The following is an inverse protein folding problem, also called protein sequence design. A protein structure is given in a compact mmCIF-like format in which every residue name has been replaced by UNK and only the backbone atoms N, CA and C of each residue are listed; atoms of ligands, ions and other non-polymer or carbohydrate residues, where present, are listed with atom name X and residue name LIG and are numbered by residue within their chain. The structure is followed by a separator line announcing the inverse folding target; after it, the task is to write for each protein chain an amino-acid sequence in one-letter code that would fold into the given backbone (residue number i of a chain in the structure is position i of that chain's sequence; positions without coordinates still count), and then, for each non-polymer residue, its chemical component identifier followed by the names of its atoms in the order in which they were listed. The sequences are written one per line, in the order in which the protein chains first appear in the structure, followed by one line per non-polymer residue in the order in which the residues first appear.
data_IF_300900112395
#
_entry.id   IF_300900112395
#
_cell.length_a   1.000
_cell.length_b   1.000
_cell.length_c   1.000
_cell.angle_alpha   90.00
_cell.angle_beta   90.00
_cell.angle_gamma   90.00
#
_symmetry.space_group_name_H-M   'P 1'
#
loop_
_entity.id
_entity.type
_entity.pdbx_description
1 polymer ?
#
# COMPACT_ATOMS: atom_id res chain seq x y z
N UNK A 1 -2.10 2.30 -15.69
CA UNK A 1 -0.50 2.79 -15.97
C UNK A 1 -1.04 4.40 -16.42
N UNK A 2 -1.91 4.10 -17.72
CA UNK A 2 -2.55 5.29 -18.79
C UNK A 2 -2.96 6.60 -17.66
N UNK A 3 -3.27 5.90 -16.64
CA UNK A 3 -4.33 7.33 -15.56
C UNK A 3 -3.61 7.16 -14.11
N UNK A 4 -2.40 6.72 -14.04
CA UNK A 4 -1.80 7.21 -12.85
C UNK A 4 -0.74 8.32 -12.95
N UNK A 5 -0.27 8.45 -14.39
CA UNK A 5 0.41 9.69 -14.43
C UNK A 5 -0.70 11.04 -14.96
N UNK A 6 -1.53 10.88 -15.06
CA UNK A 6 -2.61 11.89 -15.42
C UNK A 6 -3.04 12.58 -13.75
N UNK A 7 -3.08 11.08 -12.85
CA UNK A 7 -3.03 12.20 -11.42
C UNK A 7 -2.23 12.68 -10.87
N UNK A 8 -0.91 12.11 -11.10
CA UNK A 8 -0.04 13.05 -10.69
C UNK A 8 0.53 14.31 -11.01
N UNK A 9 0.16 14.76 -13.03
CA UNK A 9 -0.27 15.54 -13.58
C UNK A 9 -1.07 16.94 -12.80
N UNK A 10 -2.18 16.23 -12.51
CA UNK A 10 -3.66 17.00 -12.11
C UNK A 10 -3.37 17.08 -10.46
N UNK A 11 -2.89 16.05 -9.68
CA UNK A 11 -2.15 17.00 -8.58
C UNK A 11 -1.77 17.61 -8.56
N UNK A 12 -0.37 17.83 -9.06
CA UNK A 12 0.25 19.46 -9.25
C UNK A 12 -0.38 20.44 -9.41
N UNK A 13 -1.42 20.59 -10.30
CA UNK A 13 -2.29 21.93 -10.43
C UNK A 13 -2.88 22.77 -9.46
N UNK A 14 -3.58 21.70 -8.48
CA UNK A 14 -4.16 22.04 -7.57
C UNK A 14 -3.59 21.75 -6.04
N UNK A 15 -2.95 22.47 -5.54
CA UNK A 15 -2.00 21.97 -4.05
C UNK A 15 -2.72 21.37 -2.98
N UNK A 16 -3.14 20.39 -3.31
CA UNK A 16 -4.48 19.68 -2.05
C UNK A 16 -3.54 18.34 -1.77
N UNK A 17 -3.44 18.22 -0.38
CA UNK A 17 -2.89 17.03 0.23
C UNK A 17 -3.25 15.66 -0.58
N UNK A 18 -2.29 14.78 -0.49
CA UNK A 18 -2.23 13.65 -1.20
C UNK A 18 -3.22 13.01 -0.11
N UNK A 19 -5.02 13.02 -0.77
CA UNK A 19 -5.83 12.47 -0.60
C UNK A 19 -6.22 11.25 -1.28
N UNK A 20 -5.87 10.23 -1.43
CA UNK A 20 -5.51 8.70 -1.71
C UNK A 20 -7.02 8.22 -1.25
N UNK A 21 -8.48 9.04 -2.05
CA UNK A 21 -9.60 8.54 -1.88
C UNK A 21 -10.21 8.41 -3.18
N UNK A 22 -10.36 7.31 -4.39
CA UNK A 22 -10.84 7.81 -5.41
C UNK A 22 -10.24 6.86 -6.59
N UNK A 23 -10.20 5.72 -6.98
CA UNK A 23 -11.00 5.24 -8.28
C UNK A 23 -10.05 3.98 -8.68
N UNK A 24 -10.04 2.85 -8.41
CA UNK A 24 -10.01 1.38 -9.11
C UNK A 24 -9.06 1.39 -10.00
N UNK A 25 -7.76 1.89 -10.00
CA UNK A 25 -6.42 1.02 -11.25
C UNK A 25 -6.34 -0.31 -10.72
N UNK A 26 -6.50 -0.78 -12.12
CA UNK A 26 -6.53 -2.38 -12.38
C UNK A 26 -5.05 -2.69 -12.42
N UNK A 27 -4.63 -2.21 -11.22
CA UNK A 27 -3.27 -2.29 -11.18
C UNK A 27 -2.51 -2.61 -9.50
N UNK A 28 -4.11 -2.80 -8.87
CA UNK A 28 -3.71 -4.32 -7.77
C UNK A 28 -2.93 -5.14 -8.43
N UNK A 29 -1.57 -5.89 -7.85
CA UNK A 29 -1.32 -7.28 -7.97
C UNK A 29 -2.37 -7.81 -8.84
N UNK A 30 -2.40 -8.05 -10.29
CA UNK A 30 -3.32 -8.92 -10.69
C UNK A 30 -3.48 -10.19 -9.73
N UNK A 31 -4.69 -10.53 -9.28
CA UNK A 31 -5.05 -11.57 -8.70
C UNK A 31 -4.68 -12.67 -9.70
N UNK A 32 -3.51 -13.00 -9.03
CA UNK A 32 -2.74 -14.36 -9.97
C UNK A 32 -3.61 -15.28 -10.81
N UNK A 33 -3.62 -14.67 -11.85
CA UNK A 33 -4.68 -15.58 -12.53
C UNK A 33 -4.46 -16.91 -12.48
N UNK A 34 -5.44 -17.59 -11.66
CA UNK A 34 -5.31 -19.23 -11.54
C UNK A 34 -3.67 -19.40 -10.78
N UNK A 35 -4.20 -19.23 -9.44
CA UNK A 35 -3.07 -19.56 -8.19
C UNK A 35 -4.49 -20.73 -7.38
N UNK A 36 -4.89 -20.65 -7.86
CA UNK A 36 -5.83 -22.17 -7.71
C UNK A 36 -4.62 -23.47 -8.27
N UNK A 37 -4.09 -23.23 -9.27
CA UNK A 37 -3.33 -24.44 -9.53
C UNK A 37 -2.30 -24.77 -9.34
N UNK A 38 -1.66 -24.32 -8.12
CA UNK A 38 -0.71 -24.49 -7.41
C UNK A 38 -0.88 -25.30 -5.73
N UNK A 39 -1.51 -26.59 -5.67
CA UNK A 39 -0.96 -27.56 -4.91
C UNK A 39 -2.09 -28.23 -4.18
N UNK A 40 -2.62 -29.05 -5.30
CA UNK A 40 -3.51 -30.47 -4.67
C UNK A 40 -3.37 -31.29 -3.94
N UNK A 41 -1.69 -31.79 -3.56
CA UNK A 41 -0.91 -32.17 -3.02
C UNK A 41 -0.72 -31.75 -1.72
N UNK A 42 -1.56 -32.27 -0.48
CA UNK A 42 -0.85 -32.50 0.61
C UNK A 42 0.50 -32.81 1.07
N UNK A 43 1.44 -32.28 1.91
CA UNK A 43 2.47 -32.95 2.40
C UNK A 43 2.39 -34.23 2.78
N UNK A 44 3.28 -35.07 2.40
CA UNK A 44 3.05 -36.35 3.01
C UNK A 44 2.83 -36.41 4.25
N UNK A 45 1.96 -37.17 4.72
CA UNK A 45 1.81 -37.60 6.36
C UNK A 45 0.54 -36.51 7.11
N UNK A 46 0.26 -35.14 6.70
CA UNK A 46 -0.78 -34.36 7.08
C UNK A 46 -2.15 -35.12 6.76
N UNK A 47 -2.63 -35.48 8.56
CA UNK A 47 -3.94 -35.64 8.68
C UNK A 47 -4.96 -34.49 8.60
N UNK A 48 -5.75 -34.37 7.63
CA UNK A 48 -6.90 -33.54 8.00
C UNK A 48 -8.49 -33.76 8.63
N UNK A 49 -8.87 -33.06 9.50
CA UNK A 49 -9.73 -33.57 10.06
C UNK A 49 -11.22 -33.33 9.64
N UNK A 50 -12.11 -33.97 9.89
CA UNK A 50 -13.50 -33.39 9.64
C UNK A 50 -13.97 -34.35 7.77
N UNK A 51 -15.25 -33.87 7.71
CA UNK A 51 -16.03 -34.69 6.72
C UNK A 51 -16.83 -33.29 5.71
N UNK A 52 -17.29 -33.61 4.70
CA UNK A 52 -18.22 -32.82 3.70
C UNK A 52 -19.78 -32.45 4.73
N UNK A 53 -19.40 -33.15 5.56
CA UNK A 53 -21.09 -33.09 6.46
C UNK A 53 -20.39 -32.40 7.43
N UNK A 54 -19.61 -32.29 8.41
CA UNK A 54 -19.30 -31.58 9.34
C UNK A 54 -18.78 -29.73 8.51
N UNK A 55 -18.37 -29.68 7.31
CA UNK A 55 -18.18 -28.66 6.87
C UNK A 55 -19.62 -28.17 6.18
N UNK A 56 -20.68 -29.01 6.11
CA UNK A 56 -21.66 -28.73 5.74
C UNK A 56 -22.48 -27.62 6.89
N UNK A 57 -22.35 -28.55 8.25
CA UNK A 57 -22.96 -27.71 9.38
C UNK A 57 -22.24 -26.24 9.98
N UNK A 58 -20.92 -26.33 9.29
CA UNK A 58 -20.54 -25.06 9.78
C UNK A 58 -20.43 -23.79 8.66
N UNK A 59 -21.01 -24.29 7.32
CA UNK A 59 -21.44 -23.42 6.27
C UNK A 59 -22.90 -22.97 6.66
N UNK A 60 -23.98 -24.14 7.46
CA UNK A 60 -25.24 -23.30 7.72
C UNK A 60 -25.26 -22.55 8.79
N UNK A 61 -24.27 -22.77 9.94
CA UNK A 61 -24.08 -21.86 11.00
C UNK A 61 -23.86 -20.50 10.73
N UNK A 62 -22.61 -20.95 9.71
CA UNK A 62 -22.42 -19.11 8.90
C UNK A 62 -23.49 -18.62 8.33
N UNK A 63 -24.31 -19.27 7.61
CA UNK A 63 -25.54 -18.53 7.09
C UNK A 63 -25.99 -17.91 7.93
N UNK A 64 -26.64 -18.95 8.90
CA UNK A 64 -27.27 -18.00 10.12
C UNK A 64 -26.76 -16.88 10.58
N UNK A 65 -25.67 -16.90 11.14
CA UNK A 65 -24.76 -16.53 11.63
C UNK A 65 -24.38 -14.53 11.38
N UNK A 66 -24.67 -14.72 9.98
CA UNK A 66 -24.17 -13.35 8.82
C UNK A 66 -25.48 -12.76 8.08
N UNK A 67 -26.66 -13.34 8.88
CA UNK A 67 -27.86 -13.31 8.11
C UNK A 67 -28.09 -13.58 6.39
N UNK A 68 -28.02 -15.10 6.31
CA UNK A 68 -27.77 -15.19 5.28
C UNK A 68 -28.99 -15.12 4.11
N UNK A 69 -30.33 -14.74 4.71
CA UNK A 69 -31.41 -14.41 3.59
C UNK A 69 -31.19 -13.35 3.17
N UNK A 70 -30.70 -12.08 3.87
CA UNK A 70 -30.51 -10.74 3.71
C UNK A 70 -29.25 -11.05 2.67
N UNK A 71 -28.23 -12.08 2.03
CA UNK A 71 -27.07 -11.93 0.99
C UNK A 71 -27.66 -11.50 -0.49
N UNK A 72 -26.91 -11.02 -0.90
CA UNK A 72 -26.98 -10.91 -2.36
C UNK A 72 -27.04 -12.16 -3.58
N UNK A 73 -26.07 -13.26 -2.76
CA UNK A 73 -25.18 -14.08 -3.66
C UNK A 73 -26.12 -15.36 -2.69
N UNK A 74 -26.85 -15.95 -2.22
CA UNK A 74 -27.19 -17.46 -1.69
C UNK A 74 -27.59 -18.40 -2.21
N UNK A 75 -27.73 -18.43 -3.57
CA UNK A 75 -28.26 -19.59 -4.03
C UNK A 75 -27.91 -21.49 -3.61
N UNK A 76 -28.66 -22.01 -3.52
CA UNK A 76 -28.55 -22.95 -2.53
C UNK A 76 -28.10 -23.41 -1.29
N UNK A 77 -27.88 -22.16 -0.71
CA UNK A 77 -27.60 -22.29 1.14
C UNK A 77 -28.82 -22.43 1.49
N UNK A 78 -28.24 -23.21 2.92
CA UNK A 78 -29.38 -24.08 4.05
C UNK A 78 -30.47 -24.36 3.09
N UNK A 79 -29.76 -25.36 1.93
CA UNK A 79 -30.75 -26.83 1.44
C UNK A 79 -30.35 -27.77 1.05
N UNK A 80 -30.75 -28.81 0.63
CA UNK A 80 -30.59 -30.35 0.81
C UNK A 80 -29.60 -30.53 -1.05
N UNK A 81 -29.25 -29.73 -1.52
CA UNK A 81 -28.47 -29.61 -2.66
C UNK A 81 -27.08 -29.52 -2.02
N UNK A 82 -26.31 -30.77 -2.97
CA UNK A 82 -24.72 -30.35 -2.59
C UNK A 82 -24.10 -29.30 -2.28
N UNK A 83 -23.26 -29.47 -1.23
CA UNK A 83 -22.32 -27.98 -0.79
C UNK A 83 -21.73 -27.65 -2.12
N UNK A 84 -21.12 -28.27 -2.94
CA UNK A 84 -20.37 -28.02 -4.34
C UNK A 84 -20.83 -27.44 -5.04
N UNK A 85 -22.43 -27.35 -4.61
CA UNK A 85 -23.52 -25.95 -5.67
C UNK A 85 -23.90 -24.53 -5.03
N UNK A 86 -23.64 -24.73 -3.89
CA UNK A 86 -23.87 -23.70 -2.89
C UNK A 86 -22.94 -22.15 -3.45
N UNK A 87 -23.66 -21.45 -3.57
CA UNK A 87 -23.43 -19.72 -4.10
C UNK A 87 -21.39 -19.40 -3.25
N UNK A 88 -20.50 -19.53 -3.98
CA UNK A 88 -19.24 -18.63 -3.48
C UNK A 88 -18.80 -20.24 -2.93
N UNK A 89 -18.90 -21.37 -2.90
CA UNK A 89 -18.37 -22.41 -1.81
C UNK A 89 -17.79 -23.20 -2.82
N UNK A 90 -16.27 -23.51 -2.87
CA UNK A 90 -15.87 -24.32 -3.28
C UNK A 90 -15.30 -25.69 -2.56
N UNK A 91 -15.70 -27.09 -3.11
CA UNK A 91 -15.53 -28.18 -2.80
C UNK A 91 -14.26 -28.92 -3.59
N UNK A 92 -13.37 -29.22 -2.92
CA UNK A 92 -12.04 -30.16 -3.96
C UNK A 92 -11.72 -31.66 -2.70
N UNK A 93 -10.98 -32.64 -3.53
CA UNK A 93 -10.71 -33.73 -3.05
C UNK A 93 -9.62 -33.13 -2.36
N UNK A 94 -8.97 -33.59 -1.03
CA UNK A 94 -8.53 -33.31 -0.14
C UNK A 94 -8.43 -34.74 0.98
N UNK A 95 -7.11 -35.56 0.59
CA UNK A 95 -6.59 -36.56 1.17
C UNK A 95 -8.17 -37.65 0.74
N UNK A 96 -8.13 -37.70 -0.28
CA UNK A 96 -9.18 -38.62 -1.05
C UNK A 96 -10.30 -38.85 -0.34
N UNK A 97 -10.87 -37.58 0.22
CA UNK A 97 -12.35 -36.95 0.50
C UNK A 97 -12.39 -36.20 -0.15
N UNK A 98 -14.02 -35.74 -0.49
CA UNK A 98 -14.67 -33.70 -0.66
C UNK A 98 -14.68 -33.04 0.40
N UNK A 99 -14.28 -31.88 0.25
CA UNK A 99 -14.14 -30.75 1.41
C UNK A 99 -13.88 -29.71 1.16
N UNK A 100 -14.58 -28.21 1.94
CA UNK A 100 -14.81 -27.17 1.55
C UNK A 100 -13.35 -26.85 1.31
N UNK A 101 -12.62 -26.14 0.45
CA UNK A 101 -11.23 -25.26 0.20
C UNK A 101 -11.61 -24.14 0.47
N UNK A 102 -12.47 -23.52 -0.10
CA UNK A 102 -13.18 -21.88 -0.32
C UNK A 102 -14.16 -21.24 -0.02
N UNK A 103 -14.17 -20.23 0.25
CA UNK A 103 -15.32 -19.61 0.47
C UNK A 103 -14.76 -18.20 -0.05
N UNK A 104 -16.12 -17.24 -0.87
CA UNK A 104 -15.85 -16.92 -1.59
C UNK A 104 -17.48 -15.77 -1.66
N UNK A 105 -17.59 -14.97 -0.62
CA UNK A 105 -18.66 -14.36 -0.64
C UNK A 105 -18.40 -12.67 -0.04
N UNK A 106 -17.03 -12.55 -0.84
CA UNK A 106 -16.97 -10.99 -0.89
C UNK A 106 -18.23 -9.57 -1.55
N UNK A 107 -18.09 -8.75 -1.22
CA UNK A 107 -19.64 -7.79 -1.43
C UNK A 107 -21.03 -8.36 -1.74
N UNK A 108 -21.16 -9.19 -0.34
CA UNK A 108 -22.32 -9.92 -0.34
C UNK A 108 -23.62 -9.92 0.56
N UNK A 109 -23.13 -8.61 1.35
CA UNK A 109 -24.26 -7.67 2.94
C UNK A 109 -24.29 -8.82 3.61
N UNK A 110 -22.66 -9.62 4.13
CA UNK A 110 -22.63 -10.60 5.24
C UNK A 110 -22.98 -9.32 6.38
N UNK A 111 -23.87 -9.76 7.36
CA UNK A 111 -24.42 -8.97 8.63
C UNK A 111 -24.42 -10.00 9.86
N UNK A 112 -23.16 -9.25 10.74
CA UNK A 112 -23.16 -10.13 11.52
C UNK A 112 -22.12 -10.36 12.35
N UNK A 113 -21.91 -11.65 13.01
CA UNK A 113 -20.09 -11.96 13.70
C UNK A 113 -20.22 -13.05 13.00
N UNK A 114 -18.53 -13.56 12.89
CA UNK A 114 -17.69 -14.31 12.31
C UNK A 114 -18.17 -15.72 13.73
N UNK A 115 -19.16 -16.79 13.14
CA UNK A 115 -19.31 -17.95 14.17
C UNK A 115 -18.03 -18.81 14.44
N UNK A 116 -17.64 -19.44 15.45
CA UNK A 116 -16.55 -20.52 16.11
C UNK A 116 -16.97 -21.54 14.70
N UNK A 117 -17.79 -21.96 14.46
CA UNK A 117 -17.69 -22.71 13.19
C UNK A 117 -16.90 -22.89 12.13
N UNK A 118 -16.29 -22.06 12.19
CA UNK A 118 -15.71 -21.52 10.90
C UNK A 118 -14.31 -22.05 11.08
N UNK A 119 -13.70 -22.71 12.38
CA UNK A 119 -12.49 -23.65 12.58
C UNK A 119 -12.77 -24.71 12.12
N UNK A 120 -13.84 -24.85 11.99
CA UNK A 120 -14.67 -26.61 11.67
C UNK A 120 -14.37 -27.00 10.05
N UNK A 121 -13.84 -25.63 9.17
CA UNK A 121 -12.99 -26.19 7.71
C UNK A 121 -12.01 -25.77 7.89
N UNK A 122 -11.23 -27.32 8.09
CA UNK A 122 -10.31 -27.81 8.01
C UNK A 122 -9.12 -27.96 6.96
N UNK A 123 -10.21 -28.04 6.03
CA UNK A 123 -9.19 -28.13 4.51
C UNK A 123 -9.11 -26.47 3.88
N UNK A 124 -9.78 -25.40 4.43
CA UNK A 124 -10.21 -24.28 3.40
C UNK A 124 -8.80 -23.86 3.67
N UNK A 125 -8.64 -23.10 2.37
CA UNK A 125 -7.48 -22.69 1.64
C UNK A 125 -7.59 -20.98 1.89
N UNK A 126 -8.88 -20.79 0.99
CA UNK A 126 -8.99 -19.36 0.96
C UNK A 126 -10.28 -19.01 1.65
N UNK A 127 -10.24 -17.88 2.12
CA UNK A 127 -11.06 -17.35 3.05
C UNK A 127 -11.34 -15.42 2.77
N UNK A 128 -12.40 -15.06 1.42
CA UNK A 128 -12.63 -14.33 1.07
C UNK A 128 -14.00 -13.52 1.44
N UNK A 129 -14.07 -13.00 2.41
CA UNK A 129 -15.13 -12.22 3.06
C UNK A 129 -15.10 -10.39 2.99
N UNK A 130 -14.31 -9.81 2.09
CA UNK A 130 -14.25 -8.45 1.80
C UNK A 130 -14.85 -7.92 1.02
N UNK A 131 -15.36 -6.58 1.50
CA UNK A 131 -16.68 -5.44 1.05
C UNK A 131 -17.94 -5.99 1.86
N UNK A 132 -17.93 -6.29 3.22
CA UNK A 132 -19.18 -6.93 3.63
C UNK A 132 -18.61 -5.76 5.10
N UNK A 133 -19.50 -4.63 5.01
CA UNK A 133 -19.01 -3.53 5.79
C UNK A 133 -20.19 -3.38 7.15
N UNK A 134 -21.21 -4.51 6.98
CA UNK A 134 -22.19 -5.11 8.50
C UNK A 134 -21.60 -6.21 9.02
N UNK A 135 -20.46 -6.78 8.68
CA UNK A 135 -19.84 -8.11 9.01
C UNK A 135 -18.87 -7.38 10.08
N UNK A 136 -19.22 -7.29 11.61
CA UNK A 136 -19.04 -7.06 12.75
C UNK A 136 -18.00 -8.05 13.72
N UNK A 137 -17.68 -7.63 15.04
CA UNK A 137 -16.99 -8.12 16.10
C UNK A 137 -15.98 -8.47 15.63
N UNK A 138 -15.01 -9.71 16.77
CA UNK A 138 -14.03 -9.83 16.47
C UNK A 138 -13.68 -11.01 15.63
N UNK A 139 -12.19 -11.20 14.95
CA UNK A 139 -11.94 -12.33 14.86
C UNK A 139 -11.47 -13.39 15.74
N UNK A 140 -12.37 -14.40 14.87
CA UNK A 140 -12.74 -15.65 16.14
C UNK A 140 -11.23 -16.16 16.31
N UNK A 141 -11.13 -16.92 17.85
CA UNK A 141 -9.90 -17.31 17.92
C UNK A 141 -9.97 -19.23 16.93
N UNK A 142 -10.87 -19.48 16.63
CA UNK A 142 -11.29 -20.72 16.02
C UNK A 142 -11.00 -20.56 14.44
N UNK A 143 -10.36 -19.23 13.91
CA UNK A 143 -10.38 -19.07 12.85
C UNK A 143 -8.47 -19.48 12.56
N UNK A 144 -7.96 -18.89 13.74
CA UNK A 144 -6.53 -19.24 13.88
C UNK A 144 -6.41 -20.61 14.24
N UNK A 145 -7.21 -21.94 13.89
CA UNK A 145 -6.98 -23.41 13.99
C UNK A 145 -6.53 -23.82 12.36
N UNK A 146 -7.20 -22.97 11.46
CA UNK A 146 -6.97 -23.19 9.90
C UNK A 146 -5.92 -23.17 9.37
N UNK A 147 -4.80 -23.99 9.95
CA UNK A 147 -3.29 -24.14 9.14
C UNK A 147 -3.09 -23.96 7.96
N UNK A 148 -3.88 -25.01 7.13
CA UNK A 148 -3.39 -24.71 5.49
C UNK A 148 -3.93 -23.70 5.22
N UNK A 149 -4.49 -22.53 5.60
CA UNK A 149 -5.30 -21.25 5.24
C UNK A 149 -4.29 -20.84 4.54
N UNK A 150 -4.26 -20.33 3.22
CA UNK A 150 -3.48 -19.48 2.68
C UNK A 150 -4.08 -17.98 2.37
N UNK A 151 -5.02 -17.72 1.92
CA UNK A 151 -5.78 -16.74 1.82
C UNK A 151 -6.75 -15.89 2.99
N UNK A 152 -6.25 -15.22 3.14
CA UNK A 152 -7.51 -14.55 4.32
C UNK A 152 -7.82 -13.15 3.79
N UNK A 153 -8.92 -12.88 3.34
CA UNK A 153 -9.08 -11.43 2.74
C UNK A 153 -10.47 -10.85 3.43
N UNK A 154 -10.23 -9.89 4.55
CA UNK A 154 -11.20 -9.14 5.17
C UNK A 154 -11.35 -7.60 5.15
N UNK A 155 -10.98 -7.02 3.93
CA UNK A 155 -11.29 -6.12 3.77
C UNK A 155 -12.09 -4.91 3.71
N UNK A 156 -12.06 -3.93 4.08
CA UNK A 156 -13.77 -3.16 3.82
C UNK A 156 -14.64 -4.20 5.14
N UNK A 157 -14.15 -4.26 6.00
CA UNK A 157 -15.31 -4.92 7.11
C UNK A 157 -15.49 -4.27 8.23
N UNK A 158 -16.29 -4.48 9.41
CA UNK A 158 -16.33 -3.44 10.67
C UNK A 158 -16.05 -4.61 12.14
N UNK A 159 -14.84 -5.37 11.73
CA UNK A 159 -14.32 -5.93 12.40
C UNK A 159 -13.31 -5.29 13.08
N UNK A 160 -13.26 -5.74 14.81
CA UNK A 160 -13.04 -5.05 15.47
C UNK A 160 -11.96 -5.73 16.69
N UNK A 161 -11.06 -5.22 17.52
CA UNK A 161 -10.79 -6.31 18.44
C UNK A 161 -9.08 -6.45 17.60
N UNK A 162 -8.36 -7.11 18.66
CA UNK A 162 -7.32 -7.43 18.23
C UNK A 162 -7.20 -8.37 17.74
N UNK A 163 -5.30 -8.29 16.76
CA UNK A 163 -5.16 -9.46 16.29
C UNK A 163 -4.32 -10.38 16.99
N UNK A 164 -4.87 -11.62 17.10
CA UNK A 164 -4.41 -12.72 17.94
C UNK A 164 -2.48 -13.09 17.59
N UNK A 165 -1.94 -13.05 18.41
CA UNK A 165 -0.16 -14.09 18.40
C UNK A 165 -0.70 -15.11 17.53
N UNK A 166 -2.00 -15.92 17.78
CA UNK A 166 -2.42 -17.45 16.99
C UNK A 166 -2.14 -16.93 15.54
N UNK A 167 -2.35 -16.13 14.92
CA UNK A 167 -1.72 -15.41 13.77
C UNK A 167 -0.50 -16.13 13.23
N UNK A 168 0.20 -16.49 13.47
CA UNK A 168 1.42 -17.19 13.59
C UNK A 168 1.45 -18.98 13.19
N UNK A 169 -0.25 -19.42 13.82
CA UNK A 169 -0.22 -20.57 13.57
C UNK A 169 -0.60 -20.65 11.77
N UNK A 170 -0.96 -19.98 11.04
CA UNK A 170 -1.30 -19.87 9.59
C UNK A 170 0.03 -19.59 8.94
N UNK A 171 0.80 -20.42 8.77
CA UNK A 171 2.24 -20.46 8.10
C UNK A 171 2.19 -20.63 6.64
N UNK A 172 1.03 -21.46 6.09
CA UNK A 172 1.05 -21.63 4.95
C UNK A 172 0.19 -20.00 3.74
N UNK A 173 0.22 -19.08 4.92
CA UNK A 173 -0.70 -17.30 4.51
C UNK A 173 0.12 -17.15 3.66
N UNK A 174 -0.53 -16.93 2.11
CA UNK A 174 0.00 -16.65 1.15
C UNK A 174 -0.29 -14.88 1.24
N UNK A 175 -1.51 -14.52 1.23
CA UNK A 175 -2.02 -12.98 1.14
C UNK A 175 -2.77 -12.84 2.82
N UNK A 176 -2.71 -11.73 3.72
CA UNK A 176 -3.42 -11.56 4.36
C UNK A 176 -3.80 -9.87 3.92
N UNK A 177 -4.93 -9.70 4.01
CA UNK A 177 -5.77 -8.61 3.66
C UNK A 177 -6.45 -8.25 4.52
N UNK A 178 -6.18 -7.32 5.88
CA UNK A 178 -6.91 -6.70 6.63
C UNK A 178 -6.70 -5.58 6.46
N UNK A 179 -6.90 -4.69 5.25
CA UNK A 179 -7.05 -3.40 5.29
C UNK A 179 -8.59 -2.47 5.31
N UNK A 180 -8.74 -1.02 5.68
CA UNK A 180 -9.95 -0.83 5.72
C UNK A 180 -10.08 0.96 5.24
N UNK A 181 -10.82 0.78 5.51
CA UNK A 181 -10.93 2.91 4.79
C UNK A 181 -11.25 3.29 5.96
N UNK A 182 -10.09 4.48 5.53
CA UNK A 182 -10.06 6.08 6.53
C UNK A 182 -11.61 6.74 6.71
N UNK A 183 -12.38 6.62 5.85
CA UNK A 183 -13.41 7.10 5.82
C UNK A 183 -14.98 6.29 5.96
N UNK A 184 -15.62 6.41 6.94
CA UNK A 184 -17.19 5.54 7.17
C UNK A 184 -17.56 5.93 5.60
N UNK A 185 -17.31 4.50 4.28
CA UNK A 185 -18.27 4.65 3.53
C UNK A 185 -19.24 4.12 3.74
N UNK A 186 -20.18 5.77 3.93
CA UNK A 186 -21.71 5.03 3.85
C UNK A 186 -22.49 5.01 2.04
N UNK A 187 -23.29 4.83 1.66
CA UNK A 187 -23.31 4.45 -0.01
C UNK A 187 -23.40 5.78 -0.82
N UNK A 188 -23.00 6.58 -0.06
CA UNK A 188 -23.44 8.24 -0.95
C UNK A 188 -22.26 9.08 -1.33
N UNK A 189 -20.86 9.27 -1.30
CA UNK A 189 -20.22 9.53 -1.53
C UNK A 189 -20.24 10.19 -2.97
N UNK A 190 -20.56 11.01 -3.66
CA UNK A 190 -20.45 11.22 -5.11
C UNK A 190 -18.96 12.14 -5.52
N UNK A 191 -18.10 11.74 -4.86
CA UNK A 191 -16.69 12.08 -5.25
C UNK A 191 -16.32 13.90 -5.04
N UNK A 192 -17.18 14.83 -4.83
CA UNK A 192 -16.99 16.10 -3.98
C UNK A 192 -16.42 16.45 -3.35
N UNK A 193 -15.09 16.80 -3.30
CA UNK A 193 -14.19 16.93 -1.88
C UNK A 193 -14.58 18.01 -1.22
N UNK A 194 -15.61 19.09 -1.50
CA UNK A 194 -16.43 19.99 -0.43
C UNK A 194 -17.17 19.49 0.55
N UNK A 195 -17.67 18.18 0.38
CA UNK A 195 -18.25 17.40 1.21
C UNK A 195 -18.11 16.27 2.10
N UNK A 196 -16.32 16.09 2.06
CA UNK A 196 -15.74 15.67 2.26
C UNK A 196 -15.54 15.06 3.33
N UNK A 197 -16.02 16.46 4.41
CA UNK A 197 -15.86 16.54 5.85
C UNK A 197 -17.38 16.03 6.65
N UNK A 198 -18.15 15.71 5.82
CA UNK A 198 -19.12 14.46 6.12
C UNK A 198 -19.49 13.56 6.80
N UNK A 199 -17.62 12.73 5.82
CA UNK A 199 -17.34 11.70 6.57
C UNK A 199 -16.75 11.47 7.72
N UNK A 200 -17.73 10.97 8.52
CA UNK A 200 -17.18 10.65 9.74
C UNK A 200 -15.95 9.75 9.78
N UNK A 201 -14.70 9.67 10.32
CA UNK A 201 -13.85 8.31 10.53
C UNK A 201 -14.37 7.31 10.56
N UNK A 202 -13.73 6.53 10.51
CA UNK A 202 -14.30 4.94 10.55
C UNK A 202 -13.78 4.50 11.35
N UNK A 203 -14.41 4.28 12.92
CA UNK A 203 -14.54 4.18 14.07
C UNK A 203 -14.51 2.44 13.95
N UNK A 204 -14.58 1.74 13.23
CA UNK A 204 -14.52 0.07 13.35
C UNK A 204 -13.08 -0.49 12.83
N UNK A 205 -12.48 -0.48 13.18
CA UNK A 205 -11.22 -0.84 12.95
C UNK A 205 -10.37 -2.19 13.74
N UNK A 206 -9.79 -2.63 13.37
CA UNK A 206 -8.98 -3.59 14.10
C UNK A 206 -8.05 -2.40 15.19
N UNK A 207 -7.22 -2.92 16.60
CA UNK A 207 -6.97 -2.27 17.36
C UNK A 207 -5.62 -2.73 17.85
N UNK A 208 -4.52 -2.57 18.84
CA UNK A 208 -3.92 -2.71 19.56
C UNK A 208 -2.38 -3.11 18.63
N UNK A 209 -1.48 -3.89 19.05
CA UNK A 209 -0.13 -4.05 18.65
C UNK A 209 0.24 -4.82 17.71
N UNK A 210 0.43 -4.86 16.76
CA UNK A 210 1.15 -5.76 15.94
C UNK A 210 1.84 -6.99 16.21
N UNK A 211 1.23 -8.31 16.59
CA UNK A 211 1.83 -9.15 17.49
C UNK A 211 3.31 -9.52 16.55
N UNK A 212 4.13 -9.70 17.34
CA UNK A 212 5.43 -10.38 16.59
C UNK A 212 5.13 -11.37 15.80
N UNK A 213 4.19 -12.32 16.24
CA UNK A 213 4.23 -13.94 15.25
C UNK A 213 3.64 -13.41 14.41
N UNK A 214 3.62 -12.17 13.83
CA UNK A 214 3.42 -11.83 12.53
C UNK A 214 4.38 -12.26 11.21
N UNK A 215 5.74 -12.54 11.87
CA UNK A 215 7.11 -13.13 11.36
C UNK A 215 7.17 -14.78 11.15
N UNK A 216 5.87 -15.21 11.79
CA UNK A 216 6.41 -17.19 11.46
C UNK A 216 4.81 -17.02 9.70
N UNK A 217 4.63 -16.09 9.31
CA UNK A 217 3.84 -16.06 8.32
C UNK A 217 5.22 -15.91 6.61
N UNK A 218 5.81 -16.63 6.95
CA UNK A 218 6.82 -16.86 5.83
C UNK A 218 6.87 -17.15 5.02
N UNK A 219 5.47 -17.63 4.45
CA UNK A 219 5.27 -17.71 3.16
C UNK A 219 4.15 -16.32 2.49
N UNK A 220 4.01 -15.35 3.11
CA UNK A 220 3.37 -14.29 2.48
C UNK A 220 3.68 -13.57 1.70
N UNK A 221 3.21 -13.29 0.93
CA UNK A 221 3.91 -12.66 -0.35
C UNK A 221 3.14 -11.03 -0.40
N UNK A 222 1.90 -10.98 0.13
CA UNK A 222 0.92 -10.13 0.27
C UNK A 222 0.45 -9.68 1.54
N UNK A 223 0.46 -8.70 2.31
CA UNK A 223 0.33 -8.02 3.54
C UNK A 223 -0.07 -6.65 3.76
N UNK A 224 -1.81 -6.55 3.42
CA UNK A 224 -2.28 -4.80 3.58
C UNK A 224 -2.64 -4.97 4.88
N UNK A 225 -2.08 -3.82 5.54
CA UNK A 225 -2.89 -3.83 7.27
C UNK A 225 -3.46 -2.36 7.42
N UNK A 226 -3.01 -1.77 6.05
CA UNK A 226 -4.01 -0.14 5.66
C UNK A 226 -5.39 0.05 6.30
N UNK A 227 -5.06 1.97 7.17
CA UNK A 227 -6.67 2.27 8.04
C UNK A 227 -6.98 0.91 8.78
N UNK A 228 -5.78 0.69 9.52
CA UNK A 228 -6.19 0.03 10.76
C UNK A 228 -6.00 0.98 11.90
N UNK A 229 -6.31 0.65 13.05
CA UNK A 229 -6.35 1.84 14.49
C UNK A 229 -5.04 0.76 15.17
N UNK A 230 -4.14 -0.29 14.17
CA UNK A 230 -2.94 -0.54 15.04
C UNK A 230 -2.06 0.51 15.30
N UNK A 231 -1.20 -0.13 17.04
CA UNK A 231 -0.37 0.95 17.78
C UNK A 231 0.76 0.31 17.77
N UNK A 232 1.39 1.39 18.63
CA UNK A 232 2.84 0.62 18.90
C UNK A 232 4.08 0.55 18.30
N UNK A 233 5.12 -0.09 18.10
CA UNK A 233 6.17 0.04 17.38
C UNK A 233 5.41 -1.29 16.33
N UNK A 234 5.94 -1.21 15.11
CA UNK A 234 6.70 -2.39 14.14
C UNK A 234 7.71 -3.23 14.86
N UNK A 235 6.80 -4.54 14.66
CA UNK A 235 7.80 -5.72 15.46
C UNK A 235 9.01 -6.36 14.74
N UNK A 236 10.12 -6.35 14.93
CA UNK A 236 11.43 -6.38 14.27
C UNK A 236 11.36 -8.10 13.37
N UNK A 237 10.75 -9.02 14.19
CA UNK A 237 10.24 -9.94 12.99
C UNK A 237 9.41 -9.90 11.39
N UNK A 238 8.74 -8.91 11.71
CA UNK A 238 8.41 -8.52 10.80
C UNK A 238 9.52 -9.03 9.38
N UNK A 239 11.13 -8.63 9.00
CA UNK A 239 12.29 -8.98 8.57
C UNK A 239 12.49 -10.68 8.39
N UNK A 240 11.39 -11.59 8.81
CA UNK A 240 11.80 -12.61 8.75
C UNK A 240 10.58 -13.14 7.63
N UNK A 241 9.65 -11.74 6.87
CA UNK A 241 8.92 -12.53 5.91
C UNK A 241 9.47 -12.48 4.35
N UNK A 242 10.37 -13.57 4.25
CA UNK A 242 11.49 -13.06 3.40
C UNK A 242 10.63 -13.50 1.90
N UNK A 243 9.46 -14.31 1.36
CA UNK A 243 8.10 -14.07 0.72
C UNK A 243 7.39 -12.74 0.05
N UNK A 244 7.67 -11.65 1.08
CA UNK A 244 6.97 -10.67 0.98
C UNK A 244 7.23 -9.71 -0.17
N UNK A 245 6.16 -9.18 -0.69
CA UNK A 245 5.98 -8.91 -2.06
C UNK A 245 5.80 -7.30 -1.79
N UNK A 246 4.89 -7.35 -1.19
CA UNK A 246 3.55 -6.11 -0.68
C UNK A 246 3.29 -6.41 0.33
N UNK A 247 4.10 -5.26 0.90
CA UNK A 247 3.75 -4.86 2.69
C UNK A 247 3.11 -3.31 2.54
N UNK A 248 1.87 -3.36 3.25
CA UNK A 248 1.28 -1.90 3.46
C UNK A 248 0.65 -1.88 4.64
N UNK A 249 1.32 -0.99 5.81
CA UNK A 249 0.96 -0.27 6.57
C UNK A 249 0.24 1.17 6.80
N UNK A 250 -0.03 1.41 5.81
CA UNK A 250 -0.55 2.86 5.41
C UNK A 250 -1.90 3.21 6.28
N UNK A 251 -1.46 4.85 6.97
CA UNK A 251 -2.64 5.02 7.57
C UNK A 251 -3.42 4.36 8.96
N UNK A 252 -2.12 4.11 9.71
CA UNK A 252 -2.53 3.46 11.02
C UNK A 252 -1.90 4.29 12.04
N UNK A 253 -1.49 3.90 13.38
CA UNK A 253 -0.73 4.51 14.62
C UNK A 253 0.48 3.92 15.00
N UNK A 254 1.20 3.27 13.63
CA UNK A 254 2.41 2.76 14.21
C UNK A 254 3.67 4.07 15.25
N UNK A 255 4.05 3.78 16.22
CA UNK A 255 5.18 4.43 16.59
C UNK A 255 6.48 3.69 16.76
N UNK A 256 7.23 4.60 16.83
CA UNK A 256 8.77 4.30 17.29
C UNK A 256 9.40 3.94 15.78
N UNK A 257 10.77 3.56 16.00
CA UNK A 257 11.86 3.58 14.73
C UNK A 257 11.17 2.75 13.79
N UNK A 258 11.39 3.18 12.52
CA UNK A 258 11.37 1.67 11.79
C UNK A 258 12.38 0.43 11.22
N UNK A 259 11.90 -0.45 11.76
CA UNK A 259 13.05 -1.32 12.38
C UNK A 259 13.67 -1.48 10.55
N UNK A 260 15.32 -1.89 11.49
CA UNK A 260 16.23 -2.15 10.28
C UNK A 260 16.30 -3.39 9.51
N UNK A 261 15.23 -4.36 10.20
CA UNK A 261 15.28 -5.67 9.76
C UNK A 261 14.40 -5.71 8.75
N UNK A 262 13.54 -4.31 8.34
CA UNK A 262 13.03 -4.29 6.75
C UNK A 262 13.81 -4.89 5.51
N UNK A 263 15.33 -4.25 6.08
CA UNK A 263 16.23 -4.33 4.94
C UNK A 263 16.59 -6.26 4.37
N UNK A 264 15.87 -7.21 4.97
CA UNK A 264 15.90 -8.23 5.07
C UNK A 264 15.06 -8.65 4.12
N UNK A 265 13.91 -7.91 3.68
CA UNK A 265 12.69 -8.20 2.65
C UNK A 265 13.54 -7.89 0.74
N UNK A 266 14.74 -9.12 0.97
CA UNK A 266 14.86 -9.19 -0.62
C UNK A 266 13.91 -9.08 -1.77
N UNK A 267 12.91 -9.50 -1.74
CA UNK A 267 11.65 -10.04 -2.73
C UNK A 267 10.98 -8.98 -2.60
N UNK A 268 10.72 -7.61 -1.60
CA UNK A 268 9.85 -6.71 -1.22
C UNK A 268 9.73 -5.65 -2.76
N UNK A 269 8.83 -5.51 -3.12
CA UNK A 269 8.29 -4.78 -4.32
C UNK A 269 7.73 -3.52 -4.13
N UNK A 270 6.71 -3.36 -3.19
CA UNK A 270 6.70 -2.47 -2.89
C UNK A 270 5.53 -2.71 -0.89
N UNK A 271 6.49 -0.85 -0.60
CA UNK A 271 6.57 -0.22 0.84
C UNK A 271 5.65 0.63 1.05
N UNK A 272 4.73 0.26 1.58
CA UNK A 272 3.75 1.52 2.05
C UNK A 272 3.71 1.35 3.75
N UNK A 273 4.24 2.66 4.80
CA UNK A 273 4.10 3.07 5.78
C UNK A 273 3.92 4.54 6.02
N UNK A 274 3.37 5.26 5.08
CA UNK A 274 2.93 6.87 5.66
C UNK A 274 1.71 6.91 6.29
N UNK A 275 1.63 8.05 6.85
CA UNK A 275 0.46 8.48 7.98
C UNK A 275 0.41 7.40 8.97
N UNK A 276 1.86 7.52 9.37
CA UNK A 276 1.78 6.86 10.85
C UNK A 276 2.17 7.63 11.66
N UNK A 277 2.85 7.64 12.82
CA UNK A 277 3.66 8.16 14.15
C UNK A 277 5.26 8.12 13.90
N UNK A 278 5.92 7.03 13.13
CA UNK A 278 6.94 6.60 12.89
C UNK A 278 7.92 7.61 13.33
N UNK A 279 9.22 7.47 14.08
CA UNK A 279 10.04 8.50 14.80
C UNK A 279 11.08 7.93 14.32
N UNK A 280 12.71 8.92 14.79
CA UNK A 280 13.52 8.57 14.65
C UNK A 280 14.06 8.02 12.86
N UNK A 281 15.47 8.13 12.84
CA UNK A 281 16.06 7.78 11.02
C UNK A 281 15.30 6.78 10.51
N UNK A 282 15.38 6.99 9.31
CA UNK A 282 15.47 6.12 7.82
C UNK A 282 16.65 5.60 8.71
N UNK A 283 16.53 3.59 8.50
CA UNK A 283 17.48 2.63 8.47
C UNK A 283 18.13 2.75 7.13
N UNK A 284 19.52 2.61 7.28
CA UNK A 284 20.29 2.78 6.12
C UNK A 284 20.06 1.28 5.23
N UNK A 285 19.22 -0.07 6.03
CA UNK A 285 19.52 -0.92 5.59
C UNK A 285 18.10 -1.24 4.39
N UNK A 286 17.16 -0.08 4.33
CA UNK A 286 16.64 0.22 3.15
C UNK A 286 16.84 -0.10 1.63
N UNK A 287 18.15 0.40 1.46
CA UNK A 287 19.24 0.18 0.40
C UNK A 287 19.57 -1.15 0.00
N UNK A 288 19.31 -2.35 1.26
CA UNK A 288 19.43 -3.78 1.00
C UNK A 288 18.51 -3.74 -0.16
N UNK A 289 17.47 -3.86 0.01
CA UNK A 289 15.76 -3.97 -0.69
C UNK A 289 16.03 -4.09 -2.51
N UNK A 290 16.79 -4.99 -2.86
CA UNK A 290 16.80 -5.24 -4.47
C UNK A 290 15.87 -4.99 -5.37
N UNK A 291 14.49 -5.88 -4.65
CA UNK A 291 13.30 -5.27 -5.33
C UNK A 291 12.45 -4.83 -5.68
N UNK A 292 12.91 -3.58 -4.69
CA UNK A 292 12.20 -2.66 -4.08
C UNK A 292 11.86 -1.66 -5.63
N UNK A 293 10.65 -1.45 -5.90
CA UNK A 293 10.16 -0.54 -7.07
C UNK A 293 9.26 0.90 -6.69
N UNK A 294 8.54 0.90 -5.26
CA UNK A 294 7.69 1.84 -4.33
C UNK A 294 7.89 2.02 -3.19
N UNK A 295 8.74 2.98 -2.67
CA UNK A 295 8.92 2.95 -1.13
C UNK A 295 8.08 4.62 -0.53
N UNK A 296 7.02 4.49 -0.21
CA UNK A 296 5.99 5.51 0.71
C UNK A 296 5.40 5.33 2.03
N UNK A 297 6.46 6.48 2.25
CA UNK A 297 6.53 6.95 4.00
C UNK A 297 6.58 7.93 4.32
N UNK A 298 5.60 8.84 3.97
CA UNK A 298 5.38 10.08 3.80
C UNK A 298 4.10 10.57 4.99
N UNK A 299 4.41 12.19 5.88
CA UNK A 299 3.28 12.09 6.75
C UNK A 299 3.56 11.34 7.94
N UNK A 300 4.74 11.20 8.33
CA UNK A 300 5.25 10.65 9.57
C UNK A 300 6.59 11.79 10.45
N UNK A 301 6.83 11.12 12.09
CA UNK A 301 7.64 11.69 12.54
C UNK A 301 9.22 11.66 12.16
N UNK A 302 9.71 10.94 11.42
CA UNK A 302 10.88 10.42 10.76
C UNK A 302 11.80 11.66 10.22
N UNK A 303 12.89 11.77 11.30
CA UNK A 303 14.13 12.49 11.66
C UNK A 303 15.56 12.21 11.18
N UNK A 304 16.49 12.72 11.19
CA UNK A 304 17.65 12.80 10.63
C UNK A 304 18.07 12.48 9.40
N UNK A 305 18.81 12.10 8.32
CA UNK A 305 19.62 12.27 6.98
C UNK A 305 18.94 11.13 5.87
N UNK A 306 18.66 11.39 5.14
CA UNK A 306 18.35 10.54 3.59
C UNK A 306 19.18 9.98 4.12
N UNK A 307 19.89 8.20 3.85
CA UNK A 307 20.55 7.33 3.53
C UNK A 307 20.90 7.44 2.10
N UNK A 308 22.57 7.42 2.04
CA UNK A 308 22.71 7.72 0.46
C UNK A 308 22.79 6.29 0.17
N UNK A 309 22.45 5.05 0.85
CA UNK A 309 22.47 3.99 0.47
C UNK A 309 21.26 3.43 -0.43
N UNK A 310 19.91 3.90 -0.04
CA UNK A 310 19.21 4.20 -1.04
C UNK A 310 19.59 4.21 -2.36
N UNK A 311 20.60 4.89 -3.23
CA UNK A 311 21.03 5.04 -4.43
C UNK A 311 21.37 4.04 -5.12
N UNK A 312 21.52 2.97 -4.31
CA UNK A 312 21.59 1.74 -4.54
C UNK A 312 20.70 0.88 -5.34
N UNK A 313 19.27 1.10 -5.33
CA UNK A 313 18.43 1.04 -5.51
C UNK A 313 17.36 1.18 -7.08
N UNK A 314 18.17 0.28 -7.76
CA UNK A 314 18.03 0.53 -9.55
C UNK A 314 16.91 0.11 -9.81
N UNK A 315 16.27 -0.67 -9.42
CA UNK A 315 14.70 -0.88 -9.58
C UNK A 315 13.60 0.73 -8.93
N UNK A 316 14.32 1.07 -8.14
CA UNK A 316 13.42 1.95 -7.71
C UNK A 316 12.53 2.91 -8.78
N UNK A 317 11.22 3.30 -8.51
CA UNK A 317 10.45 3.77 -9.37
C UNK A 317 10.09 4.96 -8.09
N UNK A 318 9.19 4.69 -7.00
CA UNK A 318 8.76 5.82 -6.98
C UNK A 318 9.62 5.84 -5.14
N UNK A 319 9.91 7.20 -5.26
CA UNK A 319 10.14 7.43 -3.88
C UNK A 319 9.52 8.69 -2.76
N UNK A 320 8.32 8.05 -2.16
CA UNK A 320 7.75 9.61 -1.56
C UNK A 320 8.20 9.42 -0.36
N UNK A 321 8.87 10.19 0.59
CA UNK A 321 9.18 10.68 2.08
C UNK A 321 8.96 12.17 2.53
N UNK A 322 7.79 12.82 1.94
CA UNK A 322 7.21 13.76 2.04
C UNK A 322 6.39 14.07 3.31
N UNK A 323 6.43 15.21 3.96
CA UNK A 323 5.75 15.41 4.83
C UNK A 323 6.26 14.90 6.49
N UNK A 324 8.00 14.98 6.53
CA UNK A 324 8.67 14.60 7.46
C UNK A 324 9.37 15.74 8.18
N UNK A 325 10.37 15.18 9.14
CA UNK A 325 11.18 16.05 10.25
C UNK A 325 12.67 15.67 9.41
N UNK A 326 12.91 15.41 8.39
CA UNK A 326 14.41 14.84 7.74
C UNK A 326 15.09 15.88 7.81
N UNK A 327 16.44 16.02 8.22
CA UNK A 327 17.72 17.06 7.86
C UNK A 327 18.78 16.64 7.43
N UNK A 328 19.71 17.43 7.29
CA UNK A 328 20.71 17.18 6.60
C UNK A 328 20.50 17.42 4.56
N UNK A 329 21.64 17.49 3.64
CA UNK A 329 21.69 17.29 2.53
C UNK A 329 20.64 16.10 1.41
N UNK A 330 20.15 16.24 0.23
CA UNK A 330 19.57 15.37 -0.62
C UNK A 330 21.16 14.44 -1.10
N UNK A 331 21.22 13.03 -0.78
CA UNK A 331 22.43 12.36 -1.17
C UNK A 331 22.43 12.14 -2.19
N UNK A 332 24.07 12.67 -3.41
CA UNK A 332 24.27 12.71 -4.41
C UNK A 332 23.93 11.54 -5.15
N UNK A 333 24.02 10.16 -4.80
CA UNK A 333 23.81 9.11 -4.84
C UNK A 333 22.23 8.76 -5.23
N UNK A 334 21.38 9.53 -4.78
CA UNK A 334 20.05 9.19 -5.30
C UNK A 334 19.84 9.67 -6.65
N UNK A 335 21.13 10.63 -7.12
CA UNK A 335 21.21 10.64 -8.83
C UNK A 335 21.64 9.36 -9.76
N UNK A 336 22.08 8.64 -9.08
CA UNK A 336 22.12 7.33 -9.38
C UNK A 336 20.81 6.03 -9.65
N UNK A 337 20.09 6.67 -9.29
CA UNK A 337 18.60 5.81 -9.53
C UNK A 337 18.22 5.73 -10.92
N UNK A 338 18.82 4.28 -11.79
CA UNK A 338 18.14 4.70 -13.25
C UNK A 338 17.00 4.54 -13.45
N UNK A 339 15.56 3.71 -12.57
CA UNK A 339 14.79 3.34 -12.84
C UNK A 339 13.24 4.38 -12.23
N UNK A 340 14.06 5.39 -11.50
CA UNK A 340 12.73 6.31 -10.36
C UNK A 340 11.76 6.91 -11.62
N UNK A 341 11.09 7.44 -11.37
CA UNK A 341 9.95 8.31 -12.11
C UNK A 341 9.56 9.43 -11.46
N UNK A 342 9.47 9.21 -9.85
CA UNK A 342 9.00 10.09 -9.03
C UNK A 342 10.00 10.25 -7.67
N UNK A 343 10.34 11.44 -7.35
CA UNK A 343 10.89 11.50 -6.13
C UNK A 343 10.30 12.95 -5.44
N UNK A 344 9.20 12.49 -3.89
CA UNK A 344 8.91 13.70 -2.95
C UNK A 344 9.25 13.58 -2.40
N UNK A 345 10.17 14.60 -1.46
CA UNK A 345 10.52 14.92 -0.44
C UNK A 345 10.27 15.87 0.33
N UNK A 346 9.07 16.81 -0.16
CA UNK A 346 8.20 17.54 0.66
C UNK A 346 8.07 18.11 1.64
N UNK A 347 7.95 19.21 2.37
CA UNK A 347 7.59 19.39 3.89
C UNK A 347 8.42 18.81 4.66
N UNK A 348 10.29 18.86 4.49
CA UNK A 348 11.14 18.32 5.54
C UNK A 348 11.85 19.47 5.85
N UNK A 349 13.27 19.20 6.51
CA UNK A 349 13.99 20.31 6.99
C UNK A 349 15.27 19.97 6.14
N UNK A 350 15.32 19.29 4.98
CA UNK A 350 16.59 19.24 4.44
C UNK A 350 17.28 20.54 3.69
N UNK A 351 18.48 20.42 3.91
CA UNK A 351 19.00 21.62 3.78
C UNK A 351 20.57 21.77 2.53
N UNK A 352 21.64 22.25 2.15
CA UNK A 352 22.62 22.41 1.00
C UNK A 352 21.80 22.49 -0.31
N UNK A 353 22.86 22.09 -0.69
CA UNK A 353 22.38 22.37 -2.39
C UNK A 353 21.54 21.28 -3.29
N UNK A 354 20.98 21.45 -3.91
CA UNK A 354 20.24 20.24 -4.58
C UNK A 354 21.32 19.15 -5.48
N UNK A 355 21.25 18.35 -5.70
CA UNK A 355 22.46 17.79 -6.59
C UNK A 355 22.60 18.12 -7.93
N UNK A 356 23.82 18.34 -8.73
CA UNK A 356 23.40 18.68 -9.58
C UNK A 356 23.27 17.65 -10.73
N UNK A 357 23.26 16.58 -10.68
CA UNK A 357 23.09 15.58 -11.65
C UNK A 357 21.72 14.92 -11.03
N UNK A 358 20.88 15.59 -9.86
CA UNK A 358 20.01 15.00 -9.61
C UNK A 358 18.50 15.34 -11.00
N UNK A 359 17.85 14.28 -11.45
CA UNK A 359 17.48 14.71 -12.88
C UNK A 359 18.25 14.85 -14.15
N UNK A 360 19.75 14.24 -13.73
CA UNK A 360 20.53 14.15 -14.47
C UNK A 360 20.58 13.09 -15.89
N UNK A 361 21.59 12.91 -16.78
CA UNK A 361 21.35 12.07 -17.42
C UNK A 361 21.23 10.34 -17.48
N UNK A 362 21.61 10.20 -15.83
CA UNK A 362 21.52 8.73 -15.43
C UNK A 362 20.15 8.29 -14.95
N UNK A 363 19.19 9.43 -14.99
CA UNK A 363 17.83 9.34 -14.28
C UNK A 363 16.93 9.37 -15.57
N UNK A 364 16.96 8.93 -16.74
CA UNK A 364 16.09 9.44 -18.17
C UNK A 364 14.94 8.55 -17.91
N UNK A 365 13.99 8.36 -16.98
CA UNK A 365 13.17 7.93 -16.32
C UNK A 365 12.33 8.92 -15.56
N UNK A 366 13.10 9.80 -14.61
CA UNK A 366 12.49 10.99 -13.88
C UNK A 366 11.32 12.06 -14.46
N UNK A 367 10.14 11.90 -13.80
CA UNK A 367 8.84 12.97 -14.13
C UNK A 367 9.32 14.03 -13.32
N UNK A 368 9.14 13.70 -11.97
CA UNK A 368 8.74 14.97 -11.01
C UNK A 368 9.45 14.40 -10.19
N UNK A 369 9.94 15.53 -9.68
CA UNK A 369 10.66 15.75 -8.20
C UNK A 369 10.28 17.08 -7.45
N UNK A 370 9.53 16.77 -5.98
CA UNK A 370 8.92 17.72 -5.16
C UNK A 370 10.16 18.07 -4.20
N UNK A 371 10.61 19.21 -3.98
CA UNK A 371 11.70 19.22 -3.03
C UNK A 371 10.89 20.76 -2.24
N UNK A 372 9.51 21.07 -2.75
CA UNK A 372 9.19 22.29 -2.11
C UNK A 372 9.05 22.26 -0.19
N UNK A 373 9.01 23.29 0.63
CA UNK A 373 8.58 23.34 1.75
C UNK A 373 9.71 23.01 2.70
N UNK A 374 11.06 23.39 2.02
CA UNK A 374 12.44 22.58 3.21
C UNK A 374 13.55 23.77 3.08
N UNK A 375 14.58 23.73 3.61
CA UNK A 375 15.68 24.51 3.92
C UNK A 375 16.98 24.59 2.88
N UNK A 376 16.53 24.42 1.47
CA UNK A 376 17.45 23.94 0.54
C UNK A 376 18.04 25.27 -0.26
N UNK A 377 19.39 25.47 -0.14
CA UNK A 377 20.06 26.83 -0.40
C UNK A 377 20.38 26.75 -2.01
N UNK A 378 21.11 27.41 -2.67
CA UNK A 378 22.03 27.10 -3.88
C UNK A 378 21.16 28.00 -4.73
N UNK A 379 21.39 27.18 -6.24
CA UNK A 379 20.62 27.35 -7.20
C UNK A 379 19.09 26.41 -7.75
N UNK A 380 18.71 26.78 -9.31
CA UNK A 380 17.89 25.79 -9.68
C UNK A 380 18.82 24.70 -10.97
N UNK A 381 18.73 23.29 -10.34
CA UNK A 381 19.17 22.20 -11.30
C UNK A 381 18.97 23.32 -12.69
N UNK A 382 20.15 22.62 -13.48
CA UNK A 382 19.42 22.72 -15.58
C UNK A 382 18.36 21.51 -15.68
N UNK A 383 17.70 22.34 -16.73
CA UNK A 383 16.63 21.24 -17.21
C UNK A 383 17.33 20.41 -18.56
N UNK A 384 17.50 18.95 -18.28
CA UNK A 384 17.57 18.31 -19.21
C UNK A 384 16.32 17.62 -19.70
N UNK A 385 16.58 17.85 -21.41
CA UNK A 385 15.75 17.98 -22.11
C UNK A 385 15.44 16.00 -22.43
N UNK A 386 14.40 15.67 -22.05
CA UNK A 386 14.28 14.01 -22.21
C UNK A 386 12.93 14.07 -23.56
N UNK A 387 13.21 12.75 -24.40
CA UNK A 387 12.49 12.03 -25.19
C UNK A 387 11.79 11.13 -24.99
N UNK A 388 10.84 11.13 -24.79
CA UNK A 388 9.55 10.22 -24.18
C UNK A 388 9.81 9.09 -25.18
N UNK A 389 10.36 8.03 -24.48
CA UNK A 389 10.62 6.30 -25.17
C UNK A 389 8.86 6.29 -25.85
N UNK A 390 8.12 6.76 -25.82
CA UNK A 390 6.84 6.33 -26.25
C UNK A 390 5.50 7.39 -26.95
N UNK A 391 6.47 8.31 -27.75
CA UNK A 391 5.42 9.54 -27.80
C UNK A 391 3.90 9.48 -27.94
N UNK A 392 3.45 7.98 -28.68
CA UNK A 392 2.25 7.86 -29.38
C UNK A 392 1.40 7.02 -28.29
N UNK A 393 2.14 6.77 -27.09
CA UNK A 393 1.39 6.44 -25.34
C UNK A 393 1.21 7.69 -25.24
N UNK A 394 1.32 8.98 -25.38
CA UNK A 394 1.64 10.45 -24.67
C UNK A 394 0.84 11.42 -24.87
N UNK A 395 0.90 11.21 -27.13
CA UNK A 395 0.18 11.92 -27.60
C UNK A 395 -1.59 12.40 -27.34
N UNK A 396 -1.76 11.38 -26.20
CA UNK A 396 -3.34 12.08 -25.85
C UNK A 396 -3.15 12.66 -24.77
N UNK A 397 -2.20 13.70 -24.20
CA UNK A 397 -2.13 14.46 -23.42
C UNK A 397 -1.78 15.91 -24.26
N UNK A 398 -3.22 16.50 -24.37
CA UNK A 398 -2.77 17.57 -25.39
C UNK A 398 -1.76 18.80 -24.42
N UNK A 399 -0.90 18.99 -25.38
CA UNK A 399 -0.18 20.09 -24.84
C UNK A 399 1.17 19.46 -24.13
N UNK A 400 1.76 18.51 -24.30
CA UNK A 400 2.84 18.13 -23.80
C UNK A 400 4.20 17.91 -25.01
N UNK A 401 5.59 18.56 -25.20
CA UNK A 401 6.21 18.68 -26.34
C UNK A 401 6.94 17.54 -27.28
N UNK A 402 7.15 16.65 -27.50
CA UNK A 402 7.76 15.19 -27.91
C UNK A 402 9.10 15.42 -27.40
N UNK A 403 9.25 16.30 -26.99
CA UNK A 403 10.16 16.05 -25.62
C UNK A 403 9.89 16.55 -24.41
N UNK A 404 10.10 15.76 -23.45
CA UNK A 404 10.12 16.47 -21.64
C UNK A 404 11.18 16.67 -20.69
N UNK A 405 10.53 17.73 -19.86
CA UNK A 405 11.65 17.67 -18.91
C UNK A 405 11.06 17.30 -17.77
N UNK A 406 11.91 16.74 -16.91
CA UNK A 406 11.93 16.28 -15.34
C UNK A 406 11.21 17.37 -14.64
N UNK A 407 9.87 17.47 -13.89
CA UNK A 407 9.18 19.02 -13.73
C UNK A 407 9.82 18.55 -11.81
N UNK A 408 10.82 19.99 -11.68
CA UNK A 408 10.75 20.55 -10.42
C UNK A 408 9.42 21.28 -9.91
N UNK A 409 9.45 20.49 -8.29
CA UNK A 409 8.47 21.93 -7.67
C UNK A 409 9.51 22.58 -6.12
N UNK A 410 9.77 23.80 -6.13
CA UNK A 410 10.81 24.05 -5.76
C UNK A 410 10.52 25.36 -4.42
N UNK A 411 9.56 25.63 -4.60
CA UNK A 411 8.69 26.62 -3.43
C UNK A 411 8.69 26.38 -2.79
N UNK A 412 9.23 27.53 -1.33
CA UNK A 412 9.16 27.13 -0.16
C UNK A 412 10.80 26.83 0.25
N UNK A 413 11.73 27.30 -0.41
CA UNK A 413 12.78 26.75 -0.55
C UNK A 413 13.92 28.35 -0.04
N UNK A 414 14.95 28.37 0.34
CA UNK A 414 15.78 29.26 0.34
C UNK A 414 16.96 29.44 -0.94
N UNK A 415 16.50 28.91 -2.55
CA UNK A 415 17.32 29.50 -3.35
C UNK A 415 17.39 30.27 -4.04
N UNK A 416 18.36 31.03 -4.75
CA UNK A 416 19.01 32.27 -5.00
C UNK A 416 19.60 32.19 -6.80
N UNK A 417 19.85 33.45 -6.75
CA UNK A 417 20.34 33.47 -8.69
C UNK A 417 19.70 33.71 -9.17
N UNK A 418 19.42 33.00 -10.77
CA UNK A 418 18.97 33.38 -11.64
C UNK A 418 18.03 31.65 -12.28
N UNK A 419 17.15 32.26 -12.96
CA UNK A 419 15.68 31.17 -13.07
C UNK A 419 16.55 30.74 -14.44
N UNK A 420 16.94 29.58 -14.84
CA UNK A 420 17.70 29.29 -16.08
C UNK A 420 16.31 29.38 -17.14
N UNK A 421 16.85 29.48 -18.15
CA UNK A 421 16.24 30.98 -19.73
C UNK A 421 14.75 29.00 -19.95
N UNK A 422 15.80 27.84 -19.94
CA UNK A 422 14.44 26.70 -20.01
C UNK A 422 13.29 26.43 -19.12
N UNK A 423 13.84 27.58 -18.02
CA UNK A 423 12.32 27.52 -16.90
C UNK A 423 11.66 28.88 -17.27
N UNK A 424 12.04 30.16 -17.39
CA UNK A 424 11.28 30.69 -18.06
C UNK A 424 10.44 30.83 -19.44
N UNK A 425 11.24 30.33 -20.14
CA UNK A 425 10.21 29.67 -21.54
C UNK A 425 8.86 29.32 -21.21
N UNK A 426 8.59 28.56 -20.03
CA UNK A 426 7.46 27.59 -19.76
C UNK A 426 6.75 28.37 -18.74
N UNK A 427 6.09 29.39 -19.26
CA UNK A 427 5.66 29.98 -17.44
C UNK A 427 4.34 29.45 -16.32
N UNK A 428 3.96 28.23 -17.15
CA UNK A 428 2.83 26.83 -16.08
C UNK A 428 3.54 26.37 -15.78
N UNK A 429 5.17 26.22 -15.76
CA UNK A 429 5.59 25.73 -14.59
C UNK A 429 6.95 26.30 -13.83
N UNK A 430 6.78 27.85 -13.90
CA UNK A 430 7.14 28.75 -13.25
C UNK A 430 7.16 28.71 -11.60
N UNK A 431 5.03 28.94 -11.61
CA UNK A 431 4.47 28.86 -10.24
C UNK A 431 4.74 27.40 -9.41
N UNK A 432 6.39 26.70 -9.97
CA UNK A 432 6.36 25.66 -9.34
C UNK A 432 7.40 25.68 -8.89
N UNK A 433 8.19 26.98 -8.73
CA UNK A 433 9.54 27.52 -8.81
C UNK A 433 8.95 28.60 -7.38
N UNK A 434 8.00 29.21 -7.04
CA UNK A 434 7.50 30.45 -6.56
C UNK A 434 6.68 30.07 -5.53
N UNK A 435 6.61 30.50 -4.51
CA UNK A 435 7.30 31.73 -4.09
C UNK A 435 8.53 30.90 -3.22
N UNK A 436 9.42 31.63 -2.66
CA UNK A 436 10.86 31.33 -1.96
C UNK A 436 10.62 31.58 -0.47
N UNK A 437 10.89 31.27 0.51
CA UNK A 437 11.12 31.70 1.79
C UNK A 437 11.24 33.29 1.38
N UNK A 438 11.11 34.14 2.83
CA UNK A 438 11.43 35.47 3.10
C UNK A 438 12.98 35.61 2.92
N UNK A 439 13.42 36.80 2.01
CA UNK A 439 14.52 36.99 1.51
C UNK A 439 15.27 36.18 0.85
N UNK A 440 14.65 35.35 -0.20
CA UNK A 440 15.32 34.43 -1.20
C UNK A 440 14.11 34.40 -2.28
N UNK A 441 14.72 34.14 -3.36
CA UNK A 441 14.05 33.92 -4.52
C UNK A 441 15.21 34.61 -5.72
N UNK A 442 14.89 34.91 -6.95
CA UNK A 442 15.30 34.97 -8.27
C UNK A 442 15.63 36.57 -8.66
N UNK A 443 16.53 36.81 -8.91
CA UNK A 443 16.81 38.17 -9.68
C UNK A 443 16.50 38.52 -10.98
N UNK A 444 15.87 37.27 -11.66
CA UNK A 444 15.35 37.52 -13.05
C UNK A 444 13.53 37.09 -13.06
N UNK A 445 13.27 36.90 -11.44
CA UNK A 445 11.99 36.52 -11.71
C UNK A 445 11.23 37.77 -12.14
N UNK A 446 9.93 36.84 -13.59
CA UNK A 446 9.16 37.61 -14.27
C UNK A 446 8.21 38.34 -13.94
N UNK A 447 7.72 39.58 -13.49
CA UNK A 447 6.85 40.45 -12.82
C UNK A 447 5.63 40.73 -12.75
#
# INVERSE_FOLDING_TARGET
MKKTLLSTLALIALGGVVTSCGKEQKDAPQPAGNTSARATELPAGETITGSIQTDSLALVDLYKSLDGMGWSHSNNWNSSRPVATWAGVQVSDVAGAPRVTALYLGGNKLRGTLPKSIGQLTALRSLQLQYNRELTGTIPAELYQLTHLRSLRLRFTSLTGEVSPAIGKLTELDTLDLSNSRYDLSMWWNGDPATAKEHRPNGKTLTGSLPREIGQLTKARYIDLSFQGFTGTLPTEIGALKSAKYLSLYGCHFSGELPASLGALAQLEYFSAGLNEFSGSLPASLGSLKSIREIHISGNKLTGAIPASLGALKTLQQLNLAGNQLTGTIPAELAHLTGIYVIDLKGNKLSGTIPTDLGGAQQSLLISVDLSDNDLTGTIPARIKRYLPDAAKYAGLHGLPDYGYTMFVLSGNKLTGKIPAEYLAYPKTLQLLLPQQAGYGFSNEPK
#
